data_IF_509550806186
#
_entry.id   IF_509550806186
#
_cell.length_a   1.000
_cell.length_b   1.000
_cell.length_c   1.000
_cell.angle_alpha   90.00
_cell.angle_beta   90.00
_cell.angle_gamma   90.00
#
_symmetry.space_group_name_H-M   'P 1'
#
loop_
_entity.id
_entity.type
_entity.pdbx_description
1 polymer ?
#
# COMPACT_ATOMS: atom_id res chain seq x y z
N UNK A 1 -32.24 -21.17 -14.69
CA UNK A 1 -32.47 -20.20 -14.28
C UNK A 1 -31.22 -19.65 -13.81
N UNK A 2 -29.91 -19.40 -14.18
CA UNK A 2 -28.96 -18.65 -13.21
C UNK A 2 -28.90 -17.43 -12.92
N UNK A 3 -29.45 -16.80 -11.80
CA UNK A 3 -29.01 -15.67 -10.69
C UNK A 3 -28.00 -14.97 -11.10
N UNK A 4 -28.10 -13.86 -12.05
CA UNK A 4 -27.39 -12.73 -12.04
C UNK A 4 -26.84 -12.38 -11.10
N UNK A 5 -25.35 -11.84 -10.61
CA UNK A 5 -24.77 -11.59 -9.33
C UNK A 5 -24.92 -9.79 -9.22
N UNK A 6 -26.23 -9.32 -8.28
CA UNK A 6 -26.03 -7.88 -8.44
C UNK A 6 -25.04 -7.18 -8.12
N UNK A 7 -24.74 -6.49 -9.17
CA UNK A 7 -23.71 -5.35 -9.06
C UNK A 7 -23.45 -4.53 -7.68
N UNK A 8 -22.31 -4.00 -7.33
CA UNK A 8 -22.39 -3.94 -5.31
C UNK A 8 -22.56 -2.11 -6.06
N UNK A 9 -23.65 -1.76 -5.29
CA UNK A 9 -24.35 -0.28 -5.64
C UNK A 9 -23.50 0.52 -4.48
N UNK A 10 -22.61 1.39 -5.49
CA UNK A 10 -21.63 2.94 -4.97
C UNK A 10 -22.69 3.39 -3.78
N UNK A 11 -21.84 3.17 -2.77
CA UNK A 11 -22.03 4.10 -1.50
C UNK A 11 -21.70 5.54 -1.95
N UNK A 12 -22.95 6.22 -2.58
CA UNK A 12 -22.35 7.69 -2.84
C UNK A 12 -23.35 8.51 -1.82
N UNK A 13 -22.19 9.16 -0.95
CA UNK A 13 -22.19 9.94 -0.28
C UNK A 13 -21.80 11.17 -1.32
N UNK A 14 -22.78 11.99 -2.32
CA UNK A 14 -22.41 13.17 -2.66
C UNK A 14 -23.10 14.24 -1.76
N UNK A 15 -22.36 14.76 -1.03
CA UNK A 15 -22.44 16.23 -0.81
C UNK A 15 -22.04 17.06 -1.82
N UNK A 16 -22.37 17.69 -2.05
CA UNK A 16 -22.94 18.72 -3.43
C UNK A 16 -21.43 19.51 -3.28
N UNK A 17 -20.80 19.01 -4.09
CA UNK A 17 -19.08 19.63 -4.12
C UNK A 17 -18.88 21.06 -4.70
N UNK A 18 -18.55 21.91 -4.58
CA UNK A 18 -18.59 23.35 -5.07
C UNK A 18 -17.63 23.05 -6.06
N UNK A 19 -18.30 24.28 -6.96
CA UNK A 19 -17.65 24.06 -8.62
C UNK A 19 -15.97 24.25 -8.08
N UNK A 20 -15.25 25.02 -6.97
CA UNK A 20 -13.55 24.73 -7.05
C UNK A 20 -13.36 23.46 -7.06
N UNK A 21 -13.73 22.69 -5.79
CA UNK A 21 -13.52 21.46 -5.38
C UNK A 21 -13.88 20.58 -6.64
N UNK A 22 -14.80 20.71 -7.34
CA UNK A 22 -15.12 19.42 -8.61
C UNK A 22 -13.33 20.28 -9.34
N UNK A 23 -13.16 21.49 -9.84
CA UNK A 23 -11.83 21.68 -10.21
C UNK A 23 -10.69 21.45 -10.03
N UNK A 24 -10.90 21.00 -8.92
CA UNK A 24 -9.03 20.74 -7.97
C UNK A 24 -9.31 19.33 -8.15
N UNK A 25 -9.96 18.68 -7.94
CA UNK A 25 -10.17 16.73 -8.11
C UNK A 25 -9.99 16.67 -9.71
N UNK A 26 -10.55 17.44 -10.47
CA UNK A 26 -9.95 17.15 -12.01
C UNK A 26 -8.49 17.27 -12.09
N UNK A 27 -7.75 18.74 -12.28
CA UNK A 27 -6.54 18.75 -11.95
C UNK A 27 -5.81 18.41 -11.46
N UNK A 28 -5.40 18.52 -9.99
CA UNK A 28 -4.98 18.10 -9.39
C UNK A 28 -4.14 16.79 -9.32
N UNK A 29 -4.83 15.92 -9.56
CA UNK A 29 -4.88 14.57 -9.60
C UNK A 29 -3.48 14.04 -10.63
N UNK A 30 -4.44 14.55 -12.15
CA UNK A 30 -3.46 14.70 -13.25
C UNK A 30 -2.20 15.48 -13.36
N UNK A 31 -2.12 16.44 -13.06
CA UNK A 31 -0.89 17.17 -12.24
C UNK A 31 0.48 16.59 -11.58
N UNK A 32 -0.78 15.86 -10.48
CA UNK A 32 0.47 14.91 -9.26
C UNK A 32 0.90 13.46 -9.95
N UNK A 33 -0.02 12.82 -10.52
CA UNK A 33 0.53 11.69 -11.77
C UNK A 33 1.72 11.96 -12.28
N UNK A 34 1.49 12.92 -13.37
CA UNK A 34 2.48 13.44 -14.26
C UNK A 34 3.86 14.01 -13.64
N UNK A 35 3.46 14.66 -12.43
CA UNK A 35 5.00 14.86 -12.09
C UNK A 35 5.39 13.49 -11.27
N UNK A 36 4.84 12.54 -10.62
CA UNK A 36 5.09 11.68 -10.25
C UNK A 36 6.15 10.44 -11.04
N UNK A 37 5.46 10.36 -12.01
CA UNK A 37 6.16 9.87 -13.45
C UNK A 37 7.45 10.25 -13.69
N UNK A 38 7.42 11.95 -14.43
CA UNK A 38 8.30 12.76 -14.74
C UNK A 38 9.62 12.52 -13.41
N UNK A 39 9.64 12.37 -12.00
CA UNK A 39 10.20 12.30 -11.05
C UNK A 39 11.03 10.90 -11.05
N UNK A 40 10.04 10.35 -11.52
CA UNK A 40 10.46 8.67 -11.02
C UNK A 40 10.86 7.78 -12.24
N UNK A 41 11.25 8.83 -13.73
CA UNK A 41 11.79 8.51 -14.49
C UNK A 41 13.44 9.00 -14.33
N UNK A 42 13.63 9.82 -13.51
CA UNK A 42 15.28 10.42 -13.12
C UNK A 42 15.68 9.45 -11.43
N UNK A 43 14.77 8.38 -11.38
CA UNK A 43 15.12 7.61 -10.14
C UNK A 43 15.64 6.31 -11.06
N UNK A 44 16.95 6.04 -10.06
CA UNK A 44 17.44 4.68 -10.36
C UNK A 44 16.99 3.70 -9.04
N UNK A 45 16.56 2.55 -9.43
CA UNK A 45 16.45 1.40 -8.30
C UNK A 45 16.99 0.27 -8.26
N UNK A 46 16.89 -0.01 -6.98
CA UNK A 46 17.73 -1.06 -6.65
C UNK A 46 17.53 -1.90 -5.40
N UNK A 47 17.16 -3.15 -6.42
CA UNK A 47 16.79 -3.99 -4.76
C UNK A 47 17.69 -4.76 -4.41
N UNK A 48 17.39 -5.09 -2.93
CA UNK A 48 18.16 -5.78 -1.99
C UNK A 48 17.48 -6.98 -1.72
N UNK A 49 17.84 -7.97 -1.17
CA UNK A 49 16.52 -8.85 -0.73
C UNK A 49 17.63 -10.10 0.32
N UNK A 50 17.29 -10.36 0.88
CA UNK A 50 17.79 -11.58 1.60
C UNK A 50 17.91 -13.04 0.76
N UNK A 51 18.88 -13.76 1.27
CA UNK A 51 18.85 -14.47 0.23
C UNK A 51 17.76 -15.52 0.61
N UNK A 52 17.44 -16.34 -0.63
CA UNK A 52 16.24 -16.87 -1.18
C UNK A 52 14.89 -16.34 -1.40
N UNK A 53 14.93 -15.26 -0.82
CA UNK A 53 13.84 -14.54 -0.97
C UNK A 53 13.10 -13.90 -2.31
N UNK A 54 12.47 -14.63 -2.75
CA UNK A 54 11.68 -13.72 -3.59
C UNK A 54 10.90 -12.34 -3.84
N UNK A 55 11.51 -11.46 -4.81
CA UNK A 55 10.78 -9.79 -4.92
C UNK A 55 9.49 -10.18 -5.23
N UNK A 56 8.92 -8.94 -4.00
CA UNK A 56 7.14 -9.13 -4.09
C UNK A 56 6.84 -8.93 -5.42
N UNK A 57 7.37 -8.48 -6.52
CA UNK A 57 6.51 -8.37 -7.52
C UNK A 57 6.75 -9.41 -8.61
N UNK A 58 7.66 -10.68 -8.53
CA UNK A 58 7.77 -11.82 -8.87
C UNK A 58 6.81 -12.62 -8.62
N UNK A 59 6.03 -12.58 -7.57
CA UNK A 59 5.46 -13.38 -6.47
C UNK A 59 3.68 -13.48 -7.27
N UNK A 60 3.53 -14.45 -7.72
CA UNK A 60 2.53 -14.86 -8.18
C UNK A 60 1.33 -14.58 -7.22
N UNK A 61 -0.19 -14.19 -8.12
CA UNK A 61 -1.84 -14.32 -7.03
C UNK A 61 -1.31 -13.14 -6.09
N UNK A 62 -2.67 -13.59 -5.32
CA UNK A 62 -2.57 -12.53 -4.18
C UNK A 62 -2.00 -13.26 -3.23
N UNK A 63 -1.49 -11.58 -2.84
CA UNK A 63 -0.40 -11.29 -1.63
C UNK A 63 -0.66 -9.85 -0.74
N UNK A 64 -0.31 -10.14 0.29
CA UNK A 64 -0.40 -8.96 1.47
C UNK A 64 0.88 -8.15 1.69
N UNK A 65 1.16 -6.92 1.36
CA UNK A 65 2.33 -6.17 1.22
C UNK A 65 2.13 -5.43 2.41
N UNK A 66 3.74 -4.96 3.34
CA UNK A 66 3.98 -3.94 3.98
C UNK A 66 4.39 -3.33 3.77
N UNK A 67 4.65 -1.89 4.24
CA UNK A 67 5.83 -1.06 3.76
C UNK A 67 5.24 0.20 5.12
N UNK A 68 6.63 1.45 5.06
CA UNK A 68 6.08 2.78 5.91
C UNK A 68 5.66 3.28 5.13
N UNK A 69 4.36 4.20 5.36
CA UNK A 69 4.02 5.35 4.76
C UNK A 69 5.02 6.44 4.48
N UNK A 70 6.20 6.77 4.97
CA UNK A 70 7.11 7.33 4.85
C UNK A 70 7.79 7.41 3.10
N UNK A 71 7.51 6.33 3.00
CA UNK A 71 7.84 5.78 1.58
C UNK A 71 7.43 5.78 -0.18
N UNK A 72 6.27 6.28 0.38
CA UNK A 72 4.99 6.10 -0.22
C UNK A 72 5.01 6.90 -1.95
N UNK A 73 5.63 8.16 -2.18
CA UNK A 73 6.08 8.77 -3.05
C UNK A 73 6.59 7.94 -4.16
N UNK A 74 7.90 6.95 -3.70
CA UNK A 74 8.75 6.28 -4.24
C UNK A 74 8.21 5.04 -4.15
N UNK A 75 7.14 4.30 -3.79
CA UNK A 75 6.64 2.85 -4.00
C UNK A 75 5.04 3.37 -4.87
N UNK A 76 4.70 4.92 -5.04
CA UNK A 76 3.34 5.02 -6.01
C UNK A 76 4.34 4.96 -7.56
N UNK A 77 5.77 5.63 -7.62
CA UNK A 77 5.93 5.47 -9.03
C UNK A 77 6.77 4.11 -9.25
N UNK A 78 7.58 2.79 -8.47
CA UNK A 78 8.28 2.15 -8.15
C UNK A 78 7.30 1.33 -8.74
N UNK A 79 6.04 0.83 -8.39
CA UNK A 79 4.77 -0.34 -8.23
C UNK A 79 3.64 0.09 -9.12
N UNK A 80 3.50 1.31 -9.69
CA UNK A 80 2.81 1.82 -10.77
C UNK A 80 2.62 0.78 -11.62
N UNK A 81 1.04 0.77 -12.58
CA UNK A 81 0.45 -0.02 -13.32
C UNK A 81 0.43 -1.78 -13.40
N UNK A 82 0.40 -2.08 -11.75
CA UNK A 82 0.58 -3.28 -11.45
C UNK A 82 -0.52 -3.48 -10.82
N UNK A 83 -1.66 -3.03 -11.16
CA UNK A 83 -3.74 -3.09 -10.47
C UNK A 83 -2.69 -3.93 -8.77
N UNK A 84 -2.29 -3.43 -7.67
CA UNK A 84 -2.23 -3.12 -6.84
C UNK A 84 -3.28 -2.52 -6.24
N UNK A 85 -4.33 -3.38 -5.16
CA UNK A 85 -5.24 -2.88 -4.47
C UNK A 85 -4.47 -2.06 -3.10
N UNK A 86 -4.94 -0.82 -2.96
CA UNK A 86 -4.64 -0.09 -1.98
C UNK A 86 -5.61 1.05 -1.00
N UNK A 87 -5.89 0.77 0.27
CA UNK A 87 -6.92 1.48 0.75
C UNK A 87 -6.12 3.16 1.58
N UNK A 88 -7.70 3.63 1.03
CA UNK A 88 -7.57 4.87 0.74
C UNK A 88 -8.69 5.43 1.75
N UNK A 89 -8.83 6.76 2.44
CA UNK A 89 -9.44 7.63 3.67
C UNK A 89 -10.24 7.89 2.24
N UNK A 90 -12.10 8.36 3.07
CA UNK A 90 -13.01 9.21 1.83
C UNK A 90 -13.12 10.38 2.26
N UNK A 91 -12.42 11.09 2.83
CA UNK A 91 -12.10 12.53 2.81
C UNK A 91 -11.78 12.87 1.62
N UNK A 92 -12.13 14.22 1.51
CA UNK A 92 -11.56 15.35 0.36
C UNK A 92 -10.36 15.03 -0.20
N UNK A 93 -9.01 15.06 0.91
CA UNK A 93 -7.55 14.75 0.17
C UNK A 93 -8.16 13.27 0.45
N UNK A 94 -8.40 12.53 0.88
CA UNK A 94 -7.96 11.05 0.46
C UNK A 94 -8.56 10.62 -1.45
N UNK A 95 -9.69 11.85 -1.50
CA UNK A 95 -9.90 11.64 -3.14
C UNK A 95 -9.55 11.68 -4.15
N UNK A 96 -8.47 12.93 -3.42
CA UNK A 96 -7.27 13.41 -4.49
C UNK A 96 -6.26 12.48 -4.47
N UNK A 97 -5.58 11.90 -3.77
CA UNK A 97 -4.94 10.31 -3.65
C UNK A 97 -5.20 9.52 -4.48
N UNK A 98 -6.65 8.95 -4.18
CA UNK A 98 -7.17 7.88 -4.87
C UNK A 98 -7.33 8.25 -6.17
N UNK A 99 -7.53 9.19 -6.74
CA UNK A 99 -7.79 9.63 -8.15
C UNK A 99 -6.07 9.54 -8.48
N UNK A 100 -5.43 10.16 -7.66
CA UNK A 100 -3.67 9.91 -8.47
C UNK A 100 -3.12 9.22 -8.50
N UNK A 101 -3.24 8.17 -7.84
CA UNK A 101 -2.98 6.38 -7.20
C UNK A 101 -4.19 5.47 -8.60
N UNK A 102 -5.17 6.04 -8.98
CA UNK A 102 -5.88 5.44 -9.95
C UNK A 102 -5.30 5.90 -11.34
N UNK A 103 -4.66 7.04 -11.46
CA UNK A 103 -4.15 7.47 -12.58
C UNK A 103 -2.64 6.70 -12.35
N UNK A 104 -1.78 6.09 -11.68
CA UNK A 104 -0.99 5.60 -11.34
C UNK A 104 -1.35 3.85 -11.89
N UNK A 105 -2.12 3.33 -12.19
CA UNK A 105 -2.64 2.18 -12.34
C UNK A 105 -3.18 1.35 -11.11
N UNK A 106 -3.19 2.10 -9.73
CA UNK A 106 -3.51 1.21 -8.34
C UNK A 106 -4.82 1.12 -8.88
N UNK A 107 -5.51 -0.09 -7.90
CA UNK A 107 -6.31 -0.12 -7.64
C UNK A 107 -7.20 -0.03 -6.32
N UNK A 108 -8.04 1.14 -5.91
CA UNK A 108 -8.26 1.90 -4.74
C UNK A 108 -9.62 0.92 -4.05
N UNK A 109 -9.66 0.70 -3.19
CA UNK A 109 -10.81 0.49 -1.80
C UNK A 109 -10.56 2.05 -0.85
N UNK A 110 -12.31 2.19 -0.51
CA UNK A 110 -12.33 2.91 0.20
C UNK A 110 -12.63 2.70 1.59
N UNK A 111 -11.91 3.17 2.62
CA UNK A 111 -12.47 3.17 4.36
C UNK A 111 -10.83 3.83 5.08
N UNK A 112 -11.66 3.89 6.39
CA UNK A 112 -10.81 4.41 7.29
C UNK A 112 -10.35 3.57 8.44
N UNK A 113 -9.55 4.00 9.13
CA UNK A 113 -8.89 3.41 10.43
C UNK A 113 -9.77 3.49 11.43
N UNK A 114 -10.88 4.28 11.30
CA UNK A 114 -11.19 4.74 12.85
C UNK A 114 -13.07 4.74 12.22
N UNK A 115 -13.40 5.21 11.62
CA UNK A 115 -14.94 4.99 11.35
C UNK A 115 -15.21 4.20 9.48
N UNK A 116 -15.10 3.21 9.88
CA UNK A 116 -15.73 2.17 8.23
C UNK A 116 -14.47 1.30 8.39
N UNK A 117 -13.34 1.21 9.34
CA UNK A 117 -12.07 0.74 9.16
C UNK A 117 -12.83 -1.32 8.80
N UNK A 118 -13.65 -1.78 9.52
CA UNK A 118 -14.25 -2.96 9.15
C UNK A 118 -14.79 -2.98 7.96
N UNK A 119 -15.08 -1.89 6.68
CA UNK A 119 -15.64 -1.89 5.78
C UNK A 119 -14.57 -1.82 4.80
N UNK A 120 -13.45 -1.06 5.06
CA UNK A 120 -12.46 -0.69 4.23
C UNK A 120 -11.29 -2.02 4.50
N UNK A 121 -11.57 -2.53 5.51
CA UNK A 121 -11.08 -4.31 5.42
C UNK A 121 -11.57 -5.56 4.46
N UNK A 122 -12.87 -5.51 5.06
CA UNK A 122 -13.84 -6.21 4.06
C UNK A 122 -13.43 -5.51 2.26
N UNK A 123 -13.53 -4.61 2.01
CA UNK A 123 -12.92 -4.65 0.79
C UNK A 123 -11.68 -4.66 0.17
N UNK A 124 -10.62 -5.16 1.38
CA UNK A 124 -9.08 -5.18 0.92
C UNK A 124 -9.08 -6.86 0.63
N UNK A 125 -10.06 -7.50 1.32
CA UNK A 125 -10.78 -8.97 1.63
C UNK A 125 -11.44 -9.28 -0.02
N UNK A 126 -12.02 -8.81 0.19
CA UNK A 126 -12.36 -8.69 -1.35
C UNK A 126 -11.93 -8.47 -2.38
N UNK A 127 -10.89 -8.02 -2.39
CA UNK A 127 -10.07 -7.49 -3.44
C UNK A 127 -8.37 -8.61 -3.47
N UNK A 128 -8.02 -9.10 -2.15
CA UNK A 128 -8.05 -10.30 -1.90
C UNK A 128 -8.25 -11.68 -2.82
N UNK A 129 -9.69 -11.76 -2.53
CA UNK A 129 -10.43 -12.76 -2.97
C UNK A 129 -10.38 -12.90 -4.41
N UNK A 130 -10.23 -11.68 -5.07
CA UNK A 130 -10.59 -11.32 -6.24
C UNK A 130 -9.22 -11.50 -7.14
N UNK A 131 -8.33 -12.61 -6.63
CA UNK A 131 -6.84 -12.30 -7.13
C UNK A 131 -5.77 -11.40 -6.64
N UNK A 132 -6.51 -10.51 -6.60
CA UNK A 132 -5.15 -8.85 -6.55
C UNK A 132 -4.42 -9.06 -5.38
N UNK A 133 -3.29 -8.35 -5.48
CA UNK A 133 -2.24 -7.86 -4.68
C UNK A 133 -2.61 -6.78 -3.38
N UNK A 134 -2.53 -6.72 -2.54
CA UNK A 134 -3.24 -5.77 -1.62
C UNK A 134 -2.17 -5.53 -0.66
N UNK A 135 -1.69 -4.17 -0.49
CA UNK A 135 -0.44 -3.45 0.22
C UNK A 135 -1.11 -2.83 1.19
N UNK A 136 -0.44 -2.45 1.98
CA UNK A 136 -1.17 -1.49 3.52
C UNK A 136 0.09 -0.33 4.09
N UNK A 137 0.11 0.22 4.48
CA UNK A 137 0.96 0.84 5.05
C UNK A 137 0.92 0.78 6.76
N UNK A 138 1.81 0.17 7.22
CA UNK A 138 1.92 -0.95 8.39
C UNK A 138 1.43 0.40 9.78
N UNK A 139 2.34 1.32 9.48
CA UNK A 139 1.87 2.64 10.62
C UNK A 139 0.90 2.99 10.66
N UNK A 140 -0.24 2.93 9.18
CA UNK A 140 -1.08 3.84 8.99
C UNK A 140 -1.17 5.36 9.13
N UNK A 141 -2.72 6.15 9.13
CA UNK A 141 -2.63 7.24 8.52
C UNK A 141 -2.13 8.23 9.55
N UNK A 142 -1.67 8.04 10.75
CA UNK A 142 -1.56 8.73 12.13
C UNK A 142 -0.54 8.17 12.65
N UNK A 143 0.11 7.39 12.36
CA UNK A 143 1.59 6.98 13.33
C UNK A 143 1.12 6.47 14.37
N UNK A 144 2.33 6.44 15.16
CA UNK A 144 3.34 7.25 15.24
C UNK A 144 4.42 6.62 13.73
N UNK A 145 5.78 7.47 13.44
CA UNK A 145 6.74 6.61 12.43
C UNK A 145 6.93 5.19 12.79
N UNK A 146 6.96 4.52 11.94
CA UNK A 146 7.80 3.07 12.20
C UNK A 146 7.20 2.40 13.07
N UNK A 147 5.94 2.19 13.66
CA UNK A 147 5.33 1.25 14.72
C UNK A 147 3.57 0.86 13.81
N UNK A 148 4.28 -0.36 13.74
CA UNK A 148 2.98 -1.29 13.23
C UNK A 148 1.68 -0.90 13.80
N UNK A 149 0.81 -1.35 12.73
CA UNK A 149 -0.65 -1.38 13.33
C UNK A 149 -1.18 -2.85 13.37
N UNK A 150 -1.72 -3.13 13.90
CA UNK A 150 -2.87 -4.64 13.61
C UNK A 150 -3.21 -4.61 12.43
N UNK A 151 -3.75 -3.63 11.55
CA UNK A 151 -4.41 -3.47 10.17
C UNK A 151 -3.68 -4.70 9.45
N UNK A 152 -2.66 -4.79 9.02
CA UNK A 152 -1.94 -5.67 8.30
C UNK A 152 -2.01 -7.39 8.83
N UNK A 153 -1.49 -7.58 10.36
CA UNK A 153 -2.25 -8.63 10.73
C UNK A 153 -3.43 -9.77 10.29
N UNK A 154 -4.58 -8.64 10.78
CA UNK A 154 -5.69 -8.47 10.54
C UNK A 154 -6.09 -9.01 8.75
N UNK A 155 -5.86 -8.32 8.36
CA UNK A 155 -6.05 -8.70 6.80
C UNK A 155 -5.59 -10.03 6.84
N UNK A 156 -4.43 -9.89 6.72
CA UNK A 156 -3.31 -11.05 6.19
C UNK A 156 -4.45 -12.90 6.90
N UNK A 157 -4.44 -12.25 8.28
CA UNK A 157 -5.15 -13.28 9.09
C UNK A 157 -6.46 -13.84 8.70
N UNK A 158 -7.55 -13.05 7.88
CA UNK A 158 -8.46 -13.44 7.42
C UNK A 158 -8.90 -13.44 5.90
N UNK A 159 -7.74 -13.54 5.35
CA UNK A 159 -7.95 -14.42 3.93
C UNK A 159 -6.91 -15.47 3.58
N UNK A 160 -7.04 -16.08 1.98
CA UNK A 160 -6.88 -17.18 2.01
C UNK A 160 -7.46 -18.78 1.69
N UNK A 161 -7.10 -19.73 1.54
CA UNK A 161 -7.70 -21.13 1.41
C UNK A 161 -8.50 -21.36 2.53
N UNK A 162 -9.63 -21.64 3.08
CA UNK A 162 -10.35 -21.91 4.22
C UNK A 162 -9.43 -23.67 4.70
N UNK A 163 -9.78 -23.55 6.11
CA UNK A 163 -8.65 -24.77 6.71
C UNK A 163 -9.90 -25.61 6.71
N UNK A 164 -9.76 -26.80 6.86
CA UNK A 164 -10.51 -28.13 7.56
C UNK A 164 -12.24 -27.68 8.36
N UNK A 165 -11.69 -26.52 8.97
CA UNK A 165 -12.97 -26.09 10.33
C UNK A 165 -13.46 -24.66 9.39
N UNK A 166 -13.33 -24.68 8.14
CA UNK A 166 -13.81 -23.27 7.59
C UNK A 166 -12.98 -21.71 7.98
N UNK A 167 -12.05 -21.78 8.55
CA UNK A 167 -11.80 -20.85 9.21
C UNK A 167 -10.37 -20.15 7.83
N UNK A 168 -10.45 -19.22 7.61
CA UNK A 168 -9.40 -18.69 6.75
C UNK A 168 -8.13 -19.38 7.07
N UNK A 169 -7.07 -19.73 6.34
CA UNK A 169 -5.80 -20.17 6.76
C UNK A 169 -4.95 -19.15 6.79
N UNK A 170 -5.17 -17.78 6.51
CA UNK A 170 -4.36 -16.65 6.48
C UNK A 170 -3.68 -16.79 5.13
N UNK A 171 -2.92 -15.86 4.86
CA UNK A 171 -1.69 -15.39 3.98
C UNK A 171 -0.44 -14.93 4.69
N UNK A 172 0.86 -15.03 3.67
CA UNK A 172 1.90 -14.72 4.23
C UNK A 172 2.26 -13.61 3.92
N UNK A 173 3.26 -12.24 4.22
CA UNK A 173 3.24 -10.90 4.40
C UNK A 173 4.57 -10.92 3.76
N UNK A 174 4.39 -9.82 2.84
CA UNK A 174 5.59 -9.48 2.12
C UNK A 174 5.99 -8.37 2.82
N UNK A 175 6.88 -8.23 3.55
CA UNK A 175 7.26 -6.77 3.99
C UNK A 175 8.78 -6.36 3.02
N UNK A 176 8.53 -4.77 2.91
CA UNK A 176 9.65 -4.32 2.69
C UNK A 176 9.61 -2.81 2.92
N UNK A 177 11.13 -2.34 2.66
CA UNK A 177 11.11 -0.56 2.58
C UNK A 177 11.73 -0.06 2.12
N UNK A 178 11.55 1.34 0.99
CA UNK A 178 11.49 1.74 -0.06
C UNK A 178 12.61 3.01 0.76
N UNK A 179 13.82 2.82 0.06
CA UNK A 179 14.71 4.58 0.64
C UNK A 179 15.56 5.13 -0.45
N UNK A 180 14.80 6.13 -0.44
CA UNK A 180 15.73 7.10 -1.57
C UNK A 180 17.28 7.75 -0.67
N UNK A 181 17.78 7.42 -1.52
CA UNK A 181 19.65 8.18 -1.09
C UNK A 181 19.82 9.13 -0.85
N UNK A 182 19.06 9.73 -1.03
CA UNK A 182 19.20 11.63 -1.18
C UNK A 182 17.78 11.72 -1.22
N UNK A 183 16.59 12.10 -0.82
CA UNK A 183 15.30 13.51 -0.49
C UNK A 183 14.71 14.33 0.38
N UNK A 184 14.28 14.88 -0.42
CA UNK A 184 13.74 15.72 0.78
C UNK A 184 12.58 15.39 2.18
N UNK A 185 12.90 15.26 3.26
CA UNK A 185 12.55 14.67 4.18
C UNK A 185 11.44 15.88 4.86
N UNK A 186 9.96 15.65 4.94
CA UNK A 186 9.12 16.79 5.63
C UNK A 186 9.09 16.89 6.77
N UNK A 187 8.53 17.51 7.42
CA UNK A 187 8.10 18.00 8.66
C UNK A 187 6.77 17.75 9.14
N UNK A 188 6.47 16.00 8.44
CA UNK A 188 5.47 15.55 9.26
C UNK A 188 5.74 14.66 10.53
N UNK A 189 3.72 14.16 10.45
CA UNK A 189 4.48 12.81 11.52
C UNK A 189 4.88 11.37 11.15
N UNK A 190 5.11 11.28 9.44
CA UNK A 190 5.31 9.75 8.87
C UNK A 190 7.08 10.49 8.37
N UNK A 191 7.38 11.63 8.71
CA UNK A 191 8.76 12.09 8.39
C UNK A 191 8.90 11.72 6.42
N UNK A 192 7.66 12.17 5.71
CA UNK A 192 7.55 11.78 4.24
C UNK A 192 9.03 12.26 3.43
N UNK A 193 9.23 11.24 2.94
CA UNK A 193 10.20 11.54 1.86
C UNK A 193 9.77 11.64 0.48
N UNK A 194 10.12 13.05 -0.07
CA UNK A 194 10.28 13.09 -1.86
C UNK A 194 11.42 13.04 -2.11
N UNK A 195 11.91 11.99 -3.01
CA UNK A 195 12.67 11.65 -3.43
C UNK A 195 13.55 12.61 -4.32
N UNK A 196 15.02 13.11 -4.33
CA UNK A 196 15.21 14.15 -5.04
C UNK A 196 16.06 13.55 -6.42
N UNK A 197 15.49 14.34 -7.71
CA UNK A 197 15.98 13.77 -9.04
C UNK A 197 16.89 13.09 -9.08
N UNK A 198 17.50 12.05 -9.32
CA UNK A 198 18.52 11.16 -10.30
C UNK A 198 19.10 10.74 -8.73
N UNK A 199 18.05 10.58 -7.69
CA UNK A 199 18.21 9.54 -6.49
C UNK A 199 18.53 8.08 -6.94
N UNK A 200 19.73 7.43 -5.86
CA UNK A 200 19.66 6.26 -6.04
C UNK A 200 18.63 5.41 -5.14
N UNK A 201 17.37 4.74 -5.26
CA UNK A 201 16.24 4.40 -4.23
C UNK A 201 16.52 2.64 -3.90
N UNK A 202 17.11 2.48 -2.96
CA UNK A 202 17.28 1.00 -2.11
C UNK A 202 16.03 0.45 -1.71
N UNK A 203 15.28 -0.65 -2.85
CA UNK A 203 13.85 -1.34 -1.99
C UNK A 203 14.68 -2.81 -1.21
N UNK A 204 14.46 -2.76 -0.05
CA UNK A 204 14.95 -3.77 0.75
C UNK A 204 13.95 -5.12 0.84
N UNK A 205 13.82 -6.53 0.80
CA UNK A 205 13.32 -7.53 0.88
C UNK A 205 13.94 -8.44 2.07
N UNK A 206 13.00 -8.35 3.41
CA UNK A 206 13.66 -9.12 4.29
C UNK A 206 12.75 -10.38 3.48
N UNK A 207 13.07 -11.93 4.47
CA UNK A 207 12.07 -12.48 5.08
C UNK A 207 11.18 -12.38 5.08
N UNK A 208 9.80 -12.96 4.36
CA UNK A 208 8.64 -12.70 4.28
C UNK A 208 7.95 -13.40 5.63
N UNK A 209 6.87 -12.66 6.40
CA UNK A 209 6.37 -13.32 6.88
C UNK A 209 5.35 -14.72 6.97
N UNK A 210 5.62 -15.66 7.00
CA UNK A 210 4.60 -16.93 7.11
C UNK A 210 3.37 -16.77 7.54
N UNK A 211 2.59 -17.60 6.71
CA UNK A 211 1.23 -17.62 6.87
C UNK A 211 0.99 -18.35 8.49
N UNK A 212 -0.20 -18.19 9.36
CA UNK A 212 -0.03 -18.92 10.89
C UNK A 212 1.02 -17.94 11.59
N UNK A 213 2.30 -17.05 11.33
CA UNK A 213 2.99 -16.58 12.13
C UNK A 213 2.71 -14.98 12.06
N UNK A 214 1.84 -14.76 11.52
CA UNK A 214 1.85 -13.29 11.21
C UNK A 214 1.24 -12.30 12.22
N UNK A 215 1.78 -11.83 13.35
CA UNK A 215 1.41 -10.94 14.06
C UNK A 215 1.15 -9.76 13.63
N UNK A 216 1.06 -8.45 14.69
CA UNK A 216 1.71 -7.30 14.41
C UNK A 216 3.50 -7.04 14.74
N UNK A 217 3.29 -8.26 15.99
CA UNK A 217 5.07 -7.81 16.62
C UNK A 217 5.92 -8.50 15.24
N UNK A 218 5.84 -9.64 14.22
CA UNK A 218 6.37 -10.21 13.43
C UNK A 218 6.14 -9.37 12.10
N UNK A 219 5.42 -8.57 12.23
CA UNK A 219 5.65 -7.21 10.99
C UNK A 219 6.04 -6.37 11.08
N UNK A 220 6.04 -6.23 12.70
CA UNK A 220 7.56 -5.13 13.31
C UNK A 220 8.80 -5.92 13.13
N UNK A 221 8.81 -6.70 13.58
CA UNK A 221 10.38 -7.20 13.19
C UNK A 221 10.68 -7.47 11.39
N UNK A 222 10.03 -8.04 11.03
CA UNK A 222 10.70 -7.76 9.32
C UNK A 222 10.40 -6.74 8.74
N UNK A 223 9.67 -5.22 9.40
CA UNK A 223 9.74 -4.07 8.48
C UNK A 223 11.13 -3.38 9.23
N UNK A 224 11.36 -3.81 10.47
CA UNK A 224 12.77 -3.15 11.17
C UNK A 224 13.91 -3.67 10.02
N UNK A 225 13.88 -4.77 10.30
CA UNK A 225 14.70 -5.59 9.49
C UNK A 225 15.15 -4.84 7.98
N UNK A 226 13.56 -4.82 6.90
CA UNK A 226 13.75 -4.32 6.00
C UNK A 226 14.32 -2.84 6.03
N UNK A 227 14.59 -1.57 6.75
CA UNK A 227 15.07 -0.46 7.35
C UNK A 227 16.38 -1.14 7.44
N UNK A 228 16.76 -2.09 8.36
CA UNK A 228 18.22 -1.81 8.50
C UNK A 228 19.04 -2.24 7.41
N UNK A 229 18.41 -3.08 6.68
CA UNK A 229 18.92 -3.47 5.69
C UNK A 229 19.12 -2.30 4.49
N UNK A 230 18.76 -1.18 4.47
CA UNK A 230 18.34 -0.23 3.15
C UNK A 230 19.66 0.58 4.07
N UNK A 231 20.24 0.70 5.50
CA UNK A 231 20.49 1.51 5.85
C UNK A 231 22.43 0.76 6.03
N UNK A 232 22.35 -0.81 5.31
CA UNK A 232 23.57 -1.02 5.59
C UNK A 232 24.69 -0.27 4.58
N UNK A 233 25.79 0.02 4.53
CA UNK A 233 26.49 0.46 3.32
C UNK A 233 26.82 -0.93 2.40
N UNK A 234 26.37 -0.72 1.43
CA UNK A 234 26.72 -1.69 -0.19
C UNK A 234 27.83 -0.99 -0.55
#
# INVERSE_FOLDING_TARGET
MPTEPASPTPVSATAKLRLSQRLILAVVPRLAARLIRLLGLTLRYQDSAEPGVTLGYHIPGPVVFAFWHRSLLACAHRFRDQGITILISSSFDGELIARTTELLGFHVVRGSSTRGGAAGLRAMQQAYADGRRCAITADGPRGPVFVAKPGTAMLANSVGEPCANGQPAGTWVGCFYVLPQRAWQLRSWDRFMIPKPFSRVVITWPAHVPAGEVTTASVQAALDRAVQMAEEPN
#
